data_IF_993578656510
#
_entry.id   IF_993578656510
#
_cell.length_a   1.000
_cell.length_b   1.000
_cell.length_c   1.000
_cell.angle_alpha   90.00
_cell.angle_beta   90.00
_cell.angle_gamma   90.00
#
_symmetry.space_group_name_H-M   'P 1'
#
loop_
_entity.id
_entity.type
_entity.pdbx_description
1 polymer ?
#
# COMPACT_ATOMS: atom_id res chain seq x y z
N UNK A 1 -9.97 13.83 15.06
CA UNK A 1 -9.43 12.56 15.95
C UNK A 1 -8.42 13.47 16.67
N UNK A 2 -8.71 13.11 18.09
CA UNK A 2 -7.91 14.11 18.93
C UNK A 2 -7.13 12.70 19.58
N UNK A 3 -6.03 12.77 19.30
CA UNK A 3 -4.67 11.53 19.15
C UNK A 3 -3.31 12.81 19.73
N UNK A 4 -3.44 13.93 19.95
CA UNK A 4 -2.59 15.18 19.93
C UNK A 4 -1.61 15.24 21.65
N UNK A 5 -2.19 14.31 22.80
CA UNK A 5 -1.32 14.72 23.81
C UNK A 5 -1.23 12.88 24.47
N UNK A 6 -0.58 12.03 23.91
CA UNK A 6 -0.35 11.16 24.58
C UNK A 6 1.19 10.86 24.22
N UNK A 7 2.14 10.92 25.69
CA UNK A 7 3.21 10.84 25.54
C UNK A 7 4.41 9.26 24.92
N UNK A 8 3.23 8.30 24.88
CA UNK A 8 3.96 7.27 24.08
C UNK A 8 3.57 7.19 22.95
N UNK A 9 2.76 7.67 21.93
CA UNK A 9 2.57 8.37 20.61
C UNK A 9 3.87 9.31 20.24
N UNK A 10 4.27 9.77 20.91
CA UNK A 10 5.14 11.13 20.79
C UNK A 10 6.47 9.63 20.62
N UNK A 11 6.62 8.98 21.80
CA UNK A 11 7.80 8.19 22.03
C UNK A 11 7.87 7.29 20.63
N UNK A 12 6.64 6.30 20.11
CA UNK A 12 6.92 6.04 19.17
C UNK A 12 7.19 6.59 17.69
N UNK A 13 6.60 7.75 17.71
CA UNK A 13 6.44 8.49 16.79
C UNK A 13 8.26 9.32 16.21
N UNK A 14 9.03 9.46 17.77
CA UNK A 14 10.23 9.57 17.61
C UNK A 14 11.27 8.32 17.21
N UNK A 15 10.93 7.22 18.10
CA UNK A 15 11.79 5.75 17.26
C UNK A 15 11.38 5.96 16.01
N UNK A 16 9.53 5.58 15.63
CA UNK A 16 9.84 5.62 13.93
C UNK A 16 10.42 6.92 13.23
N UNK A 17 11.00 7.70 13.79
CA UNK A 17 11.50 8.63 12.76
C UNK A 17 13.12 8.55 12.61
N UNK A 18 13.64 7.90 13.76
CA UNK A 18 15.21 7.92 14.40
C UNK A 18 15.59 6.28 12.99
N UNK A 19 14.45 5.24 13.67
CA UNK A 19 14.62 3.79 13.07
C UNK A 19 14.76 3.61 11.86
N UNK A 20 13.21 4.10 11.53
CA UNK A 20 12.69 4.04 9.98
C UNK A 20 12.53 5.17 8.68
N UNK A 21 12.79 6.50 9.25
CA UNK A 21 12.69 7.02 8.25
C UNK A 21 13.79 7.68 7.81
N UNK A 22 15.11 7.96 9.25
CA UNK A 22 16.34 8.31 9.45
C UNK A 22 17.45 7.43 8.69
N UNK A 23 17.19 6.24 9.45
CA UNK A 23 17.93 5.66 9.46
C UNK A 23 18.21 4.25 8.03
N UNK A 24 16.76 4.23 7.70
CA UNK A 24 16.96 3.22 6.85
C UNK A 24 15.56 3.53 6.05
N UNK A 25 15.71 4.18 5.20
CA UNK A 25 14.80 5.47 4.34
C UNK A 25 14.05 4.12 2.75
N UNK A 26 14.10 2.88 3.07
CA UNK A 26 13.34 1.86 2.31
C UNK A 26 12.27 0.54 2.81
N UNK A 27 12.25 0.96 4.33
CA UNK A 27 11.76 0.31 4.79
C UNK A 27 10.22 -0.53 4.45
N UNK A 28 9.30 0.64 3.27
CA UNK A 28 7.88 0.11 3.31
C UNK A 28 7.60 -0.44 2.14
N UNK A 29 6.83 -0.95 1.76
CA UNK A 29 6.05 -2.29 0.64
C UNK A 29 6.26 -1.22 -0.76
N UNK A 30 5.75 0.05 -0.64
CA UNK A 30 6.00 1.22 -1.81
C UNK A 30 7.68 0.94 -1.92
N UNK A 31 8.18 0.59 -1.59
CA UNK A 31 10.31 0.34 -1.78
C UNK A 31 10.54 -0.30 -2.98
N UNK A 32 9.90 -1.58 -2.84
CA UNK A 32 10.28 -2.56 -3.45
C UNK A 32 8.72 -3.30 -4.17
N UNK A 33 8.64 -2.36 -5.23
CA UNK A 33 7.16 -2.62 -5.64
C UNK A 33 6.93 -4.00 -6.31
N UNK A 34 5.75 -4.53 -6.38
CA UNK A 34 5.81 -6.23 -6.73
C UNK A 34 6.70 -7.65 -6.24
N UNK A 35 7.85 -7.29 -5.62
CA UNK A 35 8.64 -8.18 -4.65
C UNK A 35 7.77 -8.58 -3.14
N UNK A 36 6.99 -9.64 -3.47
CA UNK A 36 6.06 -10.65 -2.58
C UNK A 36 7.58 -9.91 -0.86
N UNK A 37 6.87 -8.92 -0.29
CA UNK A 37 7.20 -9.15 1.28
C UNK A 37 6.71 -10.30 2.13
N UNK A 38 7.47 -10.41 3.01
CA UNK A 38 7.46 -11.74 4.35
C UNK A 38 6.01 -11.36 4.66
N UNK A 39 6.09 -9.95 4.77
CA UNK A 39 5.05 -9.57 5.45
C UNK A 39 3.49 -9.91 4.82
N UNK A 40 3.60 -9.56 3.78
CA UNK A 40 2.20 -9.89 3.11
C UNK A 40 1.85 -11.46 2.62
N UNK A 41 2.72 -12.18 3.08
CA UNK A 41 2.28 -13.77 3.22
C UNK A 41 2.18 -13.80 5.17
N UNK A 42 2.70 -13.27 5.69
CA UNK A 42 2.04 -12.93 7.36
C UNK A 42 0.89 -12.77 7.40
N UNK A 43 0.56 -11.67 6.65
CA UNK A 43 -1.03 -10.69 6.93
C UNK A 43 -2.09 -11.56 6.35
N UNK A 44 -1.44 -11.78 5.15
CA UNK A 44 -2.83 -13.37 4.43
C UNK A 44 -3.02 -14.51 5.50
N UNK A 45 -2.04 -15.09 6.14
CA UNK A 45 -2.06 -16.00 6.89
C UNK A 45 -2.86 -15.82 7.71
N UNK A 46 -2.80 -14.44 8.53
CA UNK A 46 -3.09 -14.15 9.96
C UNK A 46 -5.06 -13.69 9.24
N UNK A 47 -4.79 -13.31 8.09
CA UNK A 47 -6.53 -13.04 7.77
C UNK A 47 -7.30 -14.23 7.40
N UNK A 48 -6.75 -15.32 7.56
CA UNK A 48 -7.45 -16.80 6.40
C UNK A 48 -7.64 -17.40 8.30
N UNK A 49 -6.55 -17.13 9.07
CA UNK A 49 -7.01 -17.36 10.92
C UNK A 49 -7.81 -16.78 11.35
N UNK A 50 -8.18 -15.82 10.89
CA UNK A 50 -9.22 -14.58 11.98
C UNK A 50 -10.75 -15.38 10.90
N UNK A 51 -10.52 -15.22 9.79
CA UNK A 51 -11.54 -15.64 9.25
C UNK A 51 -12.28 -16.95 9.70
N UNK A 52 -12.01 -18.17 9.36
CA UNK A 52 -11.80 -19.65 9.05
C UNK A 52 -11.85 -19.95 10.73
N UNK A 53 -11.40 -19.69 11.17
CA UNK A 53 -10.48 -20.19 13.21
C UNK A 53 -11.01 -18.99 14.19
N UNK A 54 -12.10 -18.51 14.65
CA UNK A 54 -12.33 -17.61 15.27
C UNK A 54 -12.08 -18.18 16.78
N UNK A 55 -10.81 -18.00 17.43
CA UNK A 55 -10.19 -18.44 18.24
C UNK A 55 -10.88 -16.98 19.81
N UNK A 56 -12.25 -16.74 19.32
CA UNK A 56 -13.08 -15.79 20.23
C UNK A 56 -12.96 -16.02 21.59
N UNK A 57 -12.96 -17.36 21.84
CA UNK A 57 -13.19 -18.15 22.98
C UNK A 57 -11.65 -19.24 23.16
N UNK A 58 -11.26 -19.03 25.07
CA UNK A 58 -10.53 -19.59 25.08
C UNK A 58 -10.71 -21.25 24.63
N UNK A 59 -9.71 -21.96 24.77
CA UNK A 59 -10.07 -23.16 23.78
C UNK A 59 -8.93 -24.51 25.06
N UNK A 60 -9.75 -25.47 25.50
CA UNK A 60 -8.73 -26.39 25.77
C UNK A 60 -7.31 -26.83 25.16
N UNK A 61 -6.63 -27.13 25.71
CA UNK A 61 -5.23 -27.98 25.25
C UNK A 61 -5.61 -28.61 23.89
N UNK A 62 -6.57 -29.86 23.95
CA UNK A 62 -6.70 -30.70 23.24
C UNK A 62 -7.63 -30.18 22.07
N UNK A 63 -8.46 -29.17 22.45
CA UNK A 63 -9.28 -28.23 21.27
C UNK A 63 -8.02 -27.82 20.71
N UNK A 64 -7.39 -27.15 21.10
CA UNK A 64 -6.09 -25.66 20.64
C UNK A 64 -5.77 -26.52 19.59
N UNK A 65 -4.79 -27.74 20.21
CA UNK A 65 -3.97 -28.46 19.55
C UNK A 65 -4.31 -28.92 18.04
N UNK A 66 -6.21 -29.47 18.04
CA UNK A 66 -6.63 -30.22 16.55
C UNK A 66 -6.86 -29.01 15.88
N UNK A 67 -7.54 -27.24 16.99
CA UNK A 67 -7.51 -26.55 15.23
C UNK A 67 -6.49 -26.22 14.82
N UNK A 68 -5.09 -25.65 15.72
CA UNK A 68 -3.87 -25.61 14.90
C UNK A 68 -3.56 -27.27 13.92
N UNK A 69 -3.54 -27.63 14.34
CA UNK A 69 -3.38 -29.40 13.26
C UNK A 69 -4.36 -28.87 12.27
N UNK A 70 -5.13 -28.77 12.10
CA UNK A 70 -6.46 -28.49 11.02
C UNK A 70 -5.77 -26.91 10.39
N UNK A 71 -5.85 -25.87 11.24
CA UNK A 71 -5.14 -24.95 10.42
C UNK A 71 -3.90 -24.94 9.45
N UNK A 72 -3.07 -25.77 9.73
CA UNK A 72 -2.01 -26.24 9.11
C UNK A 72 -2.23 -27.38 7.80
N UNK A 73 -2.92 -28.20 7.96
CA UNK A 73 -3.50 -29.47 6.59
C UNK A 73 -3.97 -28.43 6.22
N UNK A 74 -5.22 -27.30 6.38
CA UNK A 74 -6.11 -26.46 5.46
C UNK A 74 -4.87 -25.62 4.72
N UNK A 75 -4.01 -25.18 5.03
CA UNK A 75 -2.96 -24.16 4.96
C UNK A 75 -2.10 -24.93 3.50
N UNK A 76 -1.71 -25.53 4.15
CA UNK A 76 -0.98 -26.93 3.07
C UNK A 76 -1.82 -27.60 1.95
N UNK A 77 -2.83 -27.49 1.50
CA UNK A 77 -3.59 -28.04 0.59
C UNK A 77 -3.81 -26.93 -0.06
N UNK A 78 -4.51 -25.65 0.93
CA UNK A 78 -4.75 -24.44 0.00
C UNK A 78 -3.63 -23.95 -1.11
N UNK A 79 -2.21 -24.05 -0.63
CA UNK A 79 -1.03 -23.52 -1.58
C UNK A 79 -0.99 -24.28 -2.80
N UNK A 80 -1.83 -25.41 -2.89
CA UNK A 80 -1.07 -26.38 -4.08
C UNK A 80 -2.17 -25.79 -5.22
N UNK A 81 -3.32 -25.16 -5.36
CA UNK A 81 -4.25 -24.65 -6.55
C UNK A 81 -4.63 -23.26 -6.39
N UNK A 82 -3.91 -21.96 -6.02
CA UNK A 82 -4.21 -20.85 -6.25
C UNK A 82 -3.14 -20.39 -6.56
N UNK A 83 -2.83 -20.67 -8.21
CA UNK A 83 -1.91 -19.21 -9.07
C UNK A 83 -1.48 -18.02 -8.40
N UNK A 84 -0.65 -17.56 -8.23
CA UNK A 84 -0.79 -15.70 -7.90
C UNK A 84 -1.66 -15.30 -9.07
N UNK A 85 -2.43 -14.32 -8.34
CA UNK A 85 -3.62 -13.22 -9.40
C UNK A 85 -2.80 -12.95 -10.53
N UNK A 86 -2.65 -13.25 -11.48
CA UNK A 86 -1.55 -12.42 -12.74
C UNK A 86 -2.56 -11.85 -13.71
N UNK A 87 -4.12 -11.36 -13.37
CA UNK A 87 -4.65 -10.53 -13.88
C UNK A 87 -5.57 -9.56 -12.92
N UNK A 88 -5.41 -8.20 -13.01
CA UNK A 88 -6.54 -7.34 -12.14
C UNK A 88 -7.49 -7.76 -12.80
N UNK A 89 -8.95 -7.74 -12.12
CA UNK A 89 -9.91 -7.68 -12.13
C UNK A 89 -10.55 -6.63 -11.86
N UNK A 90 -11.13 -5.82 -13.24
CA UNK A 90 -11.50 -4.04 -12.99
C UNK A 90 -12.97 -4.57 -12.63
N UNK A 91 -13.66 -4.10 -11.65
CA UNK A 91 -15.38 -4.09 -11.70
C UNK A 91 -15.65 -2.24 -12.58
N UNK A 92 -16.86 -2.32 -12.73
CA UNK A 92 -17.64 -1.47 -13.54
C UNK A 92 -17.44 -0.46 -12.54
N UNK A 93 -17.83 -0.39 -11.37
CA UNK A 93 -17.85 0.69 -10.58
C UNK A 93 -16.22 1.70 -10.41
N UNK A 94 -15.73 0.85 -10.42
CA UNK A 94 -13.96 1.26 -9.93
C UNK A 94 -13.76 2.01 -11.53
N UNK A 95 -13.91 1.58 -12.96
CA UNK A 95 -14.06 2.28 -14.35
C UNK A 95 -14.83 3.43 -14.08
N UNK A 96 -16.06 3.01 -13.50
CA UNK A 96 -16.85 4.89 -13.35
C UNK A 96 -16.56 6.09 -12.78
N UNK A 97 -15.81 5.29 -11.62
CA UNK A 97 -14.89 6.37 -10.86
C UNK A 97 -13.86 7.13 -11.33
N UNK A 98 -13.10 6.04 -12.25
CA UNK A 98 -12.00 6.39 -12.73
C UNK A 98 -12.19 7.62 -13.52
N UNK A 99 -13.12 7.40 -14.97
CA UNK A 99 -14.05 8.12 -15.67
C UNK A 99 -14.08 9.75 -14.59
N UNK A 100 -14.81 9.80 -13.84
CA UNK A 100 -15.26 10.83 -13.26
C UNK A 100 -14.09 11.34 -12.52
N UNK A 101 -13.20 10.61 -12.35
CA UNK A 101 -11.92 11.41 -11.68
C UNK A 101 -11.05 12.05 -12.81
N UNK A 102 -10.91 11.53 -14.09
CA UNK A 102 -10.20 11.79 -14.96
C UNK A 102 -10.51 13.77 -15.75
N UNK A 103 -11.75 13.30 -15.73
CA UNK A 103 -12.63 14.36 -16.02
C UNK A 103 -12.39 15.54 -15.17
N UNK A 104 -12.30 15.70 -13.76
CA UNK A 104 -11.79 16.39 -12.64
C UNK A 104 -10.03 17.12 -12.63
N UNK A 105 -9.60 15.94 -13.33
CA UNK A 105 -8.04 15.83 -13.37
C UNK A 105 -7.70 17.22 -14.04
N UNK A 106 -6.74 18.17 -13.28
CA UNK A 106 -5.53 19.18 -14.30
C UNK A 106 -4.57 18.60 -14.49
N UNK A 107 -5.17 18.23 -16.12
CA UNK A 107 -3.59 17.93 -16.65
C UNK A 107 -2.74 18.46 -16.82
N UNK A 108 -2.95 19.62 -17.03
CA UNK A 108 -1.69 20.73 -16.60
C UNK A 108 -0.74 20.25 -15.56
N UNK A 109 -1.17 19.77 -14.34
CA UNK A 109 0.03 19.57 -13.26
C UNK A 109 0.23 17.70 -13.10
N UNK A 110 -0.39 17.37 -14.40
CA UNK A 110 0.17 15.70 -14.38
C UNK A 110 1.95 15.78 -15.15
N UNK A 111 2.81 15.40 -14.67
CA UNK A 111 4.26 15.25 -15.07
C UNK A 111 4.44 13.77 -15.15
N UNK A 112 5.11 13.72 -16.68
CA UNK A 112 5.76 12.60 -17.12
C UNK A 112 7.21 12.57 -16.55
N UNK A 113 7.39 11.63 -15.88
CA UNK A 113 8.85 11.16 -15.60
C UNK A 113 9.74 10.25 -16.64
N UNK A 114 8.91 9.79 -17.44
CA UNK A 114 9.72 8.39 -18.19
C UNK A 114 8.49 7.85 -19.42
N UNK A 115 9.07 7.23 -19.88
CA UNK A 115 8.45 6.82 -21.07
C UNK A 115 6.92 5.96 -20.79
N UNK A 116 6.59 5.62 -19.50
CA UNK A 116 5.72 5.16 -19.22
C UNK A 116 5.34 5.52 -17.06
N UNK A 117 5.83 6.17 -17.05
CA UNK A 117 5.62 6.73 -15.48
C UNK A 117 5.33 8.03 -15.27
N UNK A 118 4.09 8.80 -14.20
CA UNK A 118 3.54 10.18 -14.57
C UNK A 118 3.45 9.81 -12.58
N UNK A 119 3.58 11.59 -12.55
CA UNK A 119 3.02 12.03 -11.47
C UNK A 119 2.06 12.56 -11.58
N UNK A 120 0.87 12.86 -11.02
CA UNK A 120 -0.20 13.30 -10.74
C UNK A 120 -0.76 14.08 -9.59
N UNK A 121 -0.85 15.19 -9.11
CA UNK A 121 -1.49 16.00 -7.84
C UNK A 121 -2.35 15.24 -7.12
N UNK A 122 -2.84 14.76 -6.16
CA UNK A 122 -3.85 14.40 -4.77
C UNK A 122 -4.72 15.18 -5.36
N UNK A 123 -5.56 15.01 -4.69
CA UNK A 123 -7.04 15.54 -3.98
C UNK A 123 -6.97 17.06 -3.40
N UNK A 124 -5.57 16.95 -2.41
CA UNK A 124 -5.72 17.83 -2.01
C UNK A 124 -3.70 17.79 -1.55
N UNK A 125 -3.67 18.62 -2.44
CA UNK A 125 -2.17 18.76 -2.84
C UNK A 125 -1.44 19.79 -1.69
N UNK A 126 -0.30 19.25 -0.72
CA UNK A 126 0.28 20.53 0.26
C UNK A 126 1.47 20.70 -0.42
N UNK A 127 1.85 20.30 -1.35
CA UNK A 127 2.97 20.19 -2.57
C UNK A 127 3.01 20.31 -3.96
N UNK A 128 3.39 21.21 -4.87
CA UNK A 128 3.76 21.22 -6.27
C UNK A 128 4.29 19.74 -6.76
N UNK A 129 3.62 19.12 -7.93
CA UNK A 129 4.00 17.92 -8.33
C UNK A 129 5.44 17.88 -8.79
N UNK A 130 6.13 19.57 -9.36
CA UNK A 130 7.38 19.13 -9.48
C UNK A 130 8.51 19.27 -8.35
N UNK A 131 8.13 19.74 -6.92
CA UNK A 131 8.60 19.84 -5.97
C UNK A 131 8.83 18.75 -5.92
N UNK A 132 8.06 18.13 -5.59
CA UNK A 132 7.29 16.50 -4.91
C UNK A 132 8.59 15.23 -5.95
N UNK A 133 8.68 15.63 -6.96
CA UNK A 133 9.46 14.64 -8.06
C UNK A 133 11.17 14.88 -7.56
N UNK A 134 11.53 16.48 -7.22
CA UNK A 134 13.04 16.72 -6.75
C UNK A 134 12.84 15.81 -5.31
N UNK A 135 11.95 16.25 -4.22
CA UNK A 135 12.31 15.20 -3.40
C UNK A 135 12.05 13.26 -3.73
N UNK A 136 11.35 13.08 -4.60
CA UNK A 136 11.39 11.63 -4.62
C UNK A 136 12.98 11.09 -5.27
N UNK A 137 13.13 11.90 -6.10
CA UNK A 137 15.04 11.95 -6.03
C UNK A 137 16.12 12.53 -5.25
N UNK A 138 15.72 12.99 -4.37
CA UNK A 138 16.59 13.35 -3.37
C UNK A 138 16.66 12.68 -1.91
N UNK A 139 15.65 11.57 -1.97
CA UNK A 139 14.90 10.89 -0.70
C UNK A 139 15.83 11.42 0.59
N UNK A 140 15.14 12.88 0.69
CA UNK A 140 15.84 13.49 1.55
C UNK A 140 14.59 14.49 3.19
N UNK A 141 13.88 13.67 3.36
CA UNK A 141 12.87 13.60 4.40
C UNK A 141 13.71 14.43 6.08
N UNK A 142 13.10 15.06 6.35
CA UNK A 142 13.93 15.50 7.74
C UNK A 142 13.05 15.46 8.94
N UNK A 143 11.83 14.94 8.55
CA UNK A 143 10.61 14.80 9.44
C UNK A 143 9.54 13.82 9.68
N UNK A 144 9.09 13.96 10.26
CA UNK A 144 7.85 12.30 9.88
C UNK A 144 6.48 13.58 9.29
N UNK A 145 6.50 14.61 9.52
CA UNK A 145 5.49 15.67 9.02
C UNK A 145 5.88 15.74 7.12
N UNK A 146 6.87 16.26 7.66
CA UNK A 146 7.36 16.67 5.39
C UNK A 146 7.38 15.21 4.96
N UNK A 147 7.66 13.66 5.45
CA UNK A 147 7.01 12.83 5.07
C UNK A 147 5.47 12.32 4.36
N UNK A 148 5.03 12.59 5.52
CA UNK A 148 3.21 12.61 5.22
C UNK A 148 2.99 13.34 4.29
N UNK A 149 3.17 14.63 4.26
CA UNK A 149 3.10 15.94 3.26
C UNK A 149 3.17 15.46 1.96
N UNK A 150 4.24 15.12 1.80
CA UNK A 150 5.35 14.64 0.60
C UNK A 150 4.41 13.23 0.26
N UNK A 151 4.40 12.17 0.80
CA UNK A 151 3.25 11.09 0.25
C UNK A 151 1.84 11.48 0.17
N UNK A 152 1.05 12.63 0.63
CA UNK A 152 -0.01 12.76 0.52
C UNK A 152 -0.09 13.84 -0.67
N UNK A 153 0.60 15.10 -1.21
CA UNK A 153 0.86 15.45 -2.24
C UNK A 153 0.57 14.96 -3.61
N UNK A 154 1.25 14.37 -3.92
CA UNK A 154 1.19 13.75 -5.56
C UNK A 154 1.04 11.86 -5.44
N UNK A 155 0.61 11.60 -6.71
CA UNK A 155 0.51 10.09 -6.86
C UNK A 155 1.89 9.64 -8.08
N UNK A 156 1.84 8.56 -7.97
CA UNK A 156 3.37 7.98 -8.72
C UNK A 156 2.60 7.02 -9.80
N UNK A 157 2.55 7.00 -10.56
CA UNK A 157 1.79 6.08 -11.65
C UNK A 157 3.08 5.47 -12.70
N UNK A 158 2.70 4.51 -12.37
CA UNK A 158 4.14 3.56 -13.21
C UNK A 158 3.74 2.56 -14.17
N UNK A 159 3.42 2.66 -14.95
CA UNK A 159 2.65 1.67 -16.78
C UNK A 159 3.99 0.69 -17.11
N UNK A 160 5.38 1.13 -16.56
CA UNK A 160 6.63 0.26 -17.46
C UNK A 160 6.55 -1.15 -17.28
N UNK A 161 6.20 -1.37 -16.26
CA UNK A 161 5.79 -3.15 -16.25
C UNK A 161 4.43 -3.32 -16.51
N UNK A 162 4.04 -4.37 -17.94
CA UNK A 162 3.15 -4.77 -18.18
C UNK A 162 2.78 -6.11 -17.85
N UNK A 163 1.52 -6.85 -17.63
CA UNK A 163 0.86 -7.85 -17.31
C UNK A 163 0.97 -8.75 -15.72
N UNK A 164 0.18 -8.11 -14.75
CA UNK A 164 -0.48 -6.75 -15.02
C UNK A 164 0.05 -6.18 -12.96
N UNK A 165 0.99 -5.06 -13.59
CA UNK A 165 1.18 -4.17 -12.69
C UNK A 165 1.28 -2.80 -12.96
N UNK A 166 -0.14 -1.94 -12.85
CA UNK A 166 -0.58 -0.92 -13.30
C UNK A 166 0.06 -0.19 -11.45
N UNK A 167 0.88 0.15 -11.41
CA UNK A 167 1.57 0.77 -9.79
C UNK A 167 1.05 1.98 -9.89
N UNK A 168 0.19 2.27 -8.65
CA UNK A 168 -0.03 3.83 -8.28
C UNK A 168 0.87 3.93 -6.75
N UNK A 169 1.05 4.92 -6.16
CA UNK A 169 1.65 4.53 -4.89
C UNK A 169 0.39 4.85 -4.29
N UNK A 170 -0.78 5.54 -4.57
CA UNK A 170 -2.16 5.31 -3.11
C UNK A 170 -2.15 4.30 -2.87
N UNK A 171 -2.87 4.14 -1.69
CA UNK A 171 -3.28 3.14 -0.50
C UNK A 171 -4.04 2.38 -1.46
N UNK A 172 -5.15 2.78 -2.34
CA UNK A 172 -5.58 1.50 -3.01
C UNK A 172 -4.62 0.74 -3.98
N UNK A 173 -3.47 1.42 -4.66
CA UNK A 173 -2.85 0.73 -5.63
C UNK A 173 -1.80 -0.17 -5.04
N UNK A 174 -1.41 0.38 -4.31
CA UNK A 174 -0.61 -0.75 -3.07
C UNK A 174 -1.40 -1.82 -2.73
N UNK A 175 -2.20 -1.59 -2.07
CA UNK A 175 -2.95 -2.92 -1.50
C UNK A 175 -3.66 -3.41 -2.06
N UNK A 176 -4.56 -3.11 -3.38
CA UNK A 176 -5.42 -3.79 -4.50
C UNK A 176 -5.04 -3.96 -5.49
N UNK A 177 -3.70 -3.27 -5.99
CA UNK A 177 -2.77 -3.47 -7.32
C UNK A 177 -3.62 -2.44 -7.85
N UNK A 178 -5.11 -2.09 -7.89
CA UNK A 178 -5.79 -1.28 -8.71
C UNK A 178 -6.32 -0.27 -7.87
N UNK A 179 -7.00 0.97 -8.70
CA UNK A 179 -7.31 2.32 -8.68
C UNK A 179 -7.78 3.34 -9.65
N UNK A 180 -8.33 4.73 -8.74
CA UNK A 180 -8.80 5.25 -9.51
C UNK A 180 -7.98 6.02 -10.95
N UNK A 181 -6.39 6.18 -10.20
CA UNK A 181 -5.58 6.53 -10.81
C UNK A 181 -5.13 6.10 -12.23
N UNK A 182 -4.93 4.28 -11.43
CA UNK A 182 -4.13 3.54 -12.44
C UNK A 182 -5.10 3.41 -13.99
N UNK A 183 -6.68 3.38 -13.63
CA UNK A 183 -7.13 3.48 -14.75
C UNK A 183 -7.80 4.61 -15.82
N UNK A 184 -7.87 5.80 -14.97
CA UNK A 184 -8.27 6.91 -15.75
C UNK A 184 -7.29 7.47 -16.24
N UNK A 185 -5.94 7.45 -16.00
CA UNK A 185 -4.32 7.57 -17.28
C UNK A 185 -4.02 6.50 -17.87
#
# INVERSE_FOLDING_TARGET
MKWTTDKDLDTFRKYFEDQWLLSLPFWYEGSANLIPSINNGIESFNGKIKQMYTLRNKLSLSSFLQTAERMLYDWSLASISTPFAIQIEFNDDLAARAYKWLQKLDRIKVLRLGAASYVVPSSEPKMDTLLWVQYYHSISWNSYDEFIDWLNSARLLDFSRLTPPLFCSCKYGLKEYSCIHSLGL
#
